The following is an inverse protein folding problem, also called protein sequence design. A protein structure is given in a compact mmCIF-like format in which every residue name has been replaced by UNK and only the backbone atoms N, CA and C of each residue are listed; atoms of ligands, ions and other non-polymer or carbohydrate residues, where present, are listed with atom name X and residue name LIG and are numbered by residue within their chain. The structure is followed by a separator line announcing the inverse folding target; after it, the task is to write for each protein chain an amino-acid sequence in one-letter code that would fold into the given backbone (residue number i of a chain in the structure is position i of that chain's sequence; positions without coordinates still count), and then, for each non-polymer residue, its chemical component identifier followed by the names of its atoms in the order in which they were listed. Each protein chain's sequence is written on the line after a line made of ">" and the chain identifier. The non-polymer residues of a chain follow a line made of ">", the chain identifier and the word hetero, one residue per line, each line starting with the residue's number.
data_IF_593863363202
#
_entry.id   IF_593863363202
#
_cell.length_a   1.000
_cell.length_b   1.000
_cell.length_c   1.000
_cell.angle_alpha   90.00
_cell.angle_beta   90.00
_cell.angle_gamma   90.00
#
_symmetry.space_group_name_H-M   'P 1'
#
loop_
_entity.id
_entity.type
_entity.pdbx_description
1 polymer ?
#
# COMPACT_ATOMS: atom_id res chain seq x y z
N UNK A 1 -0.19 -26.05 7.00
CA UNK A 1 -0.37 -24.49 6.88
C UNK A 1 0.38 -24.18 5.54
N UNK A 2 0.34 -22.83 5.61
CA UNK A 2 0.14 -22.06 3.89
C UNK A 2 1.54 -20.83 4.07
N UNK A 3 2.08 -20.56 3.06
CA UNK A 3 2.77 -19.96 2.38
C UNK A 3 1.52 -18.68 1.68
N UNK A 4 1.99 -17.70 1.67
CA UNK A 4 0.75 -16.70 1.42
C UNK A 4 1.44 -15.87 0.39
N UNK A 5 1.23 -15.75 -1.34
CA UNK A 5 1.59 -14.52 -1.62
C UNK A 5 0.88 -13.68 -2.14
N UNK A 6 1.24 -12.34 -1.40
CA UNK A 6 0.70 -11.46 -1.50
C UNK A 6 1.01 -10.47 -1.96
N UNK A 7 -0.03 -9.74 -2.80
CA UNK A 7 0.28 -8.45 -3.33
C UNK A 7 -0.23 -7.24 -2.26
N UNK A 8 0.65 -6.27 -2.09
CA UNK A 8 0.83 -5.26 -1.08
C UNK A 8 0.09 -3.74 -2.30
N UNK A 9 -0.22 -4.15 -3.28
CA UNK A 9 -0.87 -2.78 -4.10
C UNK A 9 0.17 -2.26 -3.89
N UNK A 10 -0.21 -0.65 -4.58
CA UNK A 10 0.74 0.21 -5.03
C UNK A 10 1.32 1.12 -4.39
N UNK A 11 0.86 1.39 -3.46
CA UNK A 11 1.26 2.22 -2.11
C UNK A 11 0.56 2.74 -0.78
N UNK A 12 -0.86 3.20 -1.88
CA UNK A 12 -1.95 3.37 -0.84
C UNK A 12 -2.44 2.13 0.03
N UNK A 13 -2.75 2.34 1.14
CA UNK A 13 -2.82 1.08 2.11
C UNK A 13 -4.45 1.05 1.54
N UNK A 14 -5.41 1.71 1.72
CA UNK A 14 -6.69 1.81 1.16
C UNK A 14 -6.97 0.39 -0.19
N UNK A 15 -5.49 0.41 -1.49
CA UNK A 15 -5.62 -0.14 -2.22
C UNK A 15 -5.62 -1.67 -2.02
N UNK A 16 -5.07 -2.03 0.04
CA UNK A 16 -5.27 -3.44 -0.29
C UNK A 16 -6.50 -4.42 -0.17
N UNK A 17 -6.09 -5.66 -0.83
CA UNK A 17 -7.18 -6.64 -1.10
C UNK A 17 -7.68 -6.96 0.54
N UNK A 18 -8.77 -7.36 0.61
CA UNK A 18 -9.67 -8.11 1.95
C UNK A 18 -9.14 -9.16 2.40
N UNK A 19 -8.87 -9.79 1.37
CA UNK A 19 -8.24 -11.19 1.76
C UNK A 19 -6.89 -10.66 2.48
N UNK A 20 -5.78 -10.35 1.16
CA UNK A 20 -4.52 -9.61 1.81
C UNK A 20 -4.39 -9.02 3.24
N UNK A 21 -5.27 -8.35 3.81
CA UNK A 21 -5.65 -7.60 4.89
C UNK A 21 -6.04 -8.59 6.18
N UNK A 22 -6.86 -9.17 6.07
CA UNK A 22 -7.34 -10.86 6.94
C UNK A 22 -5.84 -11.75 6.66
N UNK A 23 -5.19 -11.81 5.92
CA UNK A 23 -3.98 -12.77 6.16
C UNK A 23 -2.42 -12.13 7.18
N UNK A 24 -2.42 -10.93 6.58
CA UNK A 24 -1.92 -10.07 7.40
C UNK A 24 -2.04 -10.40 8.72
N UNK A 25 -3.14 -9.86 9.50
CA UNK A 25 -3.85 -9.60 10.50
C UNK A 25 -3.79 -10.92 11.30
N UNK A 26 -3.69 -12.19 10.56
CA UNK A 26 -2.99 -13.77 11.30
C UNK A 26 -2.01 -14.51 11.01
N UNK A 27 -1.67 -13.81 10.57
CA UNK A 27 0.20 -14.16 9.94
C UNK A 27 1.72 -13.99 11.43
N UNK A 28 2.24 -15.18 11.19
CA UNK A 28 2.95 -15.74 12.68
C UNK A 28 4.57 -14.71 11.81
N UNK A 29 4.95 -15.02 10.35
CA UNK A 29 6.12 -14.54 9.47
C UNK A 29 5.43 -13.55 8.78
N UNK A 30 6.38 -12.26 8.55
CA UNK A 30 5.57 -11.39 7.47
C UNK A 30 7.53 -11.19 6.79
N UNK A 31 7.48 -11.80 5.72
CA UNK A 31 8.56 -11.36 4.35
C UNK A 31 8.00 -10.02 3.72
N UNK A 32 8.90 -9.36 3.40
CA UNK A 32 8.12 -8.43 2.59
C UNK A 32 9.16 -7.23 1.74
N UNK A 33 8.79 -7.07 1.03
CA UNK A 33 9.70 -6.17 0.15
C UNK A 33 9.75 -4.40 0.61
N UNK A 34 10.47 -3.76 0.07
CA UNK A 34 10.96 -2.38 0.34
C UNK A 34 9.70 -1.55 -0.47
N UNK A 35 9.21 -1.65 -1.21
CA UNK A 35 8.28 -0.98 -2.04
C UNK A 35 6.52 -1.22 -1.55
N UNK A 36 7.10 -2.32 -0.49
CA UNK A 36 5.10 -2.48 0.67
C UNK A 36 5.35 -1.43 1.65
N UNK A 37 3.84 -0.50 1.36
CA UNK A 37 3.49 0.38 2.09
C UNK A 37 4.05 0.32 4.14
N UNK A 38 4.80 1.36 4.58
CA UNK A 38 5.49 0.35 6.11
C UNK A 38 3.75 0.82 7.03
N UNK A 39 2.90 1.05 6.48
CA UNK A 39 1.69 0.92 7.72
C UNK A 39 0.99 0.01 7.11
N UNK A 40 1.13 -1.54 5.90
CA UNK A 40 0.92 -2.77 5.99
C UNK A 40 1.62 -3.63 6.76
N UNK A 41 2.47 -3.42 7.29
CA UNK A 41 3.13 -4.43 8.47
C UNK A 41 2.28 -4.01 9.56
N UNK A 42 1.72 -2.93 10.20
CA UNK A 42 0.88 -2.87 11.78
C UNK A 42 -0.53 -3.48 12.18
N UNK A 43 -0.96 -4.21 10.28
CA UNK A 43 -2.16 -5.27 10.70
C UNK A 43 -1.61 -6.40 10.94
N UNK A 44 -0.29 -6.77 10.86
CA UNK A 44 0.18 -7.82 11.48
C UNK A 44 0.34 -7.61 12.59
N UNK A 45 -0.01 -9.22 13.71
CA UNK A 45 0.03 -9.08 15.11
C UNK A 45 1.67 -8.64 14.98
N UNK A 46 1.69 -8.20 16.75
CA UNK A 46 2.75 -6.93 17.06
C UNK A 46 4.01 -8.11 17.32
N UNK A 47 3.54 -9.70 17.80
CA UNK A 47 4.21 -10.86 17.36
C UNK A 47 4.78 -11.32 16.83
N UNK A 48 4.49 -11.11 15.34
CA UNK A 48 4.58 -11.72 14.33
C UNK A 48 6.17 -11.17 13.67
N UNK A 49 6.92 -12.01 13.29
CA UNK A 49 8.32 -11.86 13.05
C UNK A 49 8.26 -10.97 11.53
N UNK A 50 9.01 -10.33 11.48
CA UNK A 50 8.92 -9.12 9.99
C UNK A 50 10.53 -9.23 9.65
N UNK A 51 10.77 -9.54 8.58
CA UNK A 51 11.81 -10.12 7.41
C UNK A 51 12.06 -9.19 6.65
N UNK A 52 12.68 -8.18 6.14
CA UNK A 52 12.89 -7.50 5.26
C UNK A 52 14.15 -7.95 3.99
N UNK A 53 13.49 -8.01 3.05
CA UNK A 53 14.26 -8.98 1.69
C UNK A 53 14.43 -7.36 0.61
N UNK A 54 13.89 -6.56 0.61
CA UNK A 54 14.10 -5.46 -0.62
C UNK A 54 15.33 -5.07 -0.62
N UNK A 55 15.58 -4.49 -1.69
CA UNK A 55 17.03 -4.14 -1.99
C UNK A 55 17.47 -2.64 -0.91
N UNK A 56 18.19 -3.04 -0.08
CA UNK A 56 18.68 -1.65 0.64
C UNK A 56 19.36 -0.71 -0.03
N UNK A 57 18.75 0.73 0.18
CA UNK A 57 20.13 1.71 -1.01
C UNK A 57 21.22 1.38 -0.70
N UNK A 58 21.93 1.40 -1.79
CA UNK A 58 23.48 1.41 -2.02
C UNK A 58 23.92 -0.17 -0.59
N UNK A 59 23.74 -1.56 -0.68
CA UNK A 59 23.45 -1.90 -0.26
C UNK A 59 23.60 -3.78 -0.87
N UNK A 60 23.94 -5.00 -0.83
CA UNK A 60 23.54 -5.71 -1.53
C UNK A 60 22.35 -6.28 -2.03
N UNK A 61 21.36 -6.35 -2.61
CA UNK A 61 20.32 -6.98 -2.73
C UNK A 61 20.14 -8.57 -2.50
N UNK A 62 19.16 -9.09 -1.28
CA UNK A 62 19.17 -10.41 -0.94
C UNK A 62 18.54 -11.23 -2.35
N UNK A 63 19.89 -11.99 -2.81
CA UNK A 63 19.44 -12.81 -3.73
C UNK A 63 18.04 -14.27 -3.82
N UNK A 64 17.42 -13.60 -5.18
CA UNK A 64 16.23 -14.81 -5.21
C UNK A 64 16.12 -16.20 -4.59
N UNK A 65 17.26 -16.44 -4.62
CA UNK A 65 17.82 -18.50 -4.30
C UNK A 65 17.43 -17.86 -2.59
N UNK A 66 18.22 -16.75 -1.89
CA UNK A 66 17.82 -16.81 -0.15
C UNK A 66 16.25 -16.91 0.23
N UNK A 67 15.53 -15.67 -1.08
CA UNK A 67 14.41 -15.20 -0.60
C UNK A 67 13.83 -16.82 -0.61
N UNK A 68 13.60 -17.80 -1.98
CA UNK A 68 12.94 -18.62 -1.98
C UNK A 68 13.30 -19.39 -0.65
N UNK A 69 14.55 -19.79 -0.70
CA UNK A 69 15.22 -21.05 0.88
C UNK A 69 14.31 -20.50 2.22
N UNK A 70 14.33 -19.03 2.52
CA UNK A 70 13.24 -18.77 3.85
C UNK A 70 12.25 -18.84 3.44
N UNK A 71 11.39 -18.90 2.32
CA UNK A 71 10.07 -19.32 2.32
C UNK A 71 9.84 -20.79 2.28
N UNK A 72 10.20 -20.95 1.81
CA UNK A 72 10.52 -22.74 2.10
C UNK A 72 10.53 -23.28 3.55
N UNK A 73 12.07 -23.04 4.45
CA UNK A 73 12.31 -23.11 5.78
C UNK A 73 11.32 -22.38 6.41
N UNK A 74 10.83 -21.12 6.41
CA UNK A 74 9.61 -21.04 7.57
C UNK A 74 8.18 -21.70 7.24
N UNK A 75 7.95 -21.94 5.76
CA UNK A 75 6.79 -22.99 5.35
C UNK A 75 6.96 -24.49 6.14
N UNK A 76 7.37 -25.16 6.05
CA UNK A 76 8.29 -26.10 6.98
C UNK A 76 8.13 -26.21 8.15
N UNK A 77 8.42 -24.95 9.08
CA UNK A 77 7.87 -24.34 10.29
C UNK A 77 6.60 -24.89 10.90
N UNK A 78 5.67 -24.73 10.19
CA UNK A 78 4.32 -24.99 10.59
C UNK A 78 3.86 -23.49 10.33
N UNK A 79 4.24 -22.52 10.21
CA UNK A 79 4.06 -21.28 10.58
C UNK A 79 2.70 -20.60 9.50
N UNK A 80 2.01 -19.72 9.45
CA UNK A 80 1.20 -18.44 8.45
C UNK A 80 2.57 -17.63 7.80
N UNK A 81 2.72 -17.88 6.57
CA UNK A 81 4.12 -17.27 6.23
C UNK A 81 3.37 -15.88 5.38
N UNK A 82 3.65 -14.78 5.26
CA UNK A 82 2.91 -13.32 4.18
C UNK A 82 3.89 -13.15 3.63
N UNK A 83 4.49 -13.67 2.84
CA UNK A 83 5.00 -13.11 1.42
C UNK A 83 4.50 -11.91 0.68
N UNK A 84 4.78 -10.50 1.50
CA UNK A 84 4.44 -9.19 0.79
C UNK A 84 4.83 -8.41 -0.23
N UNK A 85 4.48 -8.34 -1.21
CA UNK A 85 5.10 -7.85 -2.70
C UNK A 85 4.31 -6.89 -2.69
N UNK A 86 5.35 -5.23 -3.00
CA UNK A 86 4.46 -4.47 -4.30
C UNK A 86 3.93 -4.82 -5.20
N UNK A 87 2.49 -3.88 -5.44
CA UNK A 87 1.47 -4.29 -6.95
C UNK A 87 1.12 -5.55 -6.39
N UNK A 88 1.16 -6.41 -7.47
CA UNK A 88 1.20 -7.90 -7.55
C UNK A 88 1.89 -8.75 -8.06
N UNK A 89 1.66 -9.59 -6.78
CA UNK A 89 2.91 -10.83 -7.41
C UNK A 89 3.37 -11.35 -8.03
N UNK A 90 2.12 -11.73 -9.74
CA UNK A 90 2.83 -12.40 -10.64
C UNK A 90 2.69 -10.83 -11.82
N UNK A 91 2.85 -10.36 -11.74
CA UNK A 91 3.16 -8.99 -12.63
C UNK A 91 4.62 -8.48 -11.95
N UNK A 92 5.61 -8.17 -12.86
CA UNK A 92 6.96 -8.41 -13.26
C UNK A 92 7.36 -8.38 -11.98
N UNK A 93 7.09 -9.27 -10.60
CA UNK A 93 7.56 -9.51 -9.04
C UNK A 93 8.28 -10.44 -8.71
N UNK A 94 8.37 -11.35 -9.79
CA UNK A 94 9.25 -12.87 -9.62
C UNK A 94 8.33 -13.74 -8.34
N UNK A 95 7.02 -13.25 -8.19
CA UNK A 95 5.80 -14.55 -7.22
C UNK A 95 5.91 -15.64 -8.46
N UNK A 96 6.27 -16.26 -9.47
CA UNK A 96 5.89 -17.12 -10.39
C UNK A 96 7.36 -18.32 -9.74
N UNK A 97 8.23 -17.46 -9.47
CA UNK A 97 9.58 -18.14 -9.41
C UNK A 97 9.75 -18.82 -7.25
N UNK A 98 8.92 -17.93 -6.86
CA UNK A 98 8.75 -18.10 -5.55
C UNK A 98 7.51 -19.08 -5.51
N UNK A 99 6.47 -19.14 -6.10
CA UNK A 99 5.47 -20.09 -6.35
C UNK A 99 5.86 -21.69 -6.68
N UNK A 100 6.67 -21.34 -8.03
CA UNK A 100 7.35 -22.58 -8.21
C UNK A 100 8.67 -23.15 -7.02
N UNK A 101 9.43 -22.93 -6.61
CA UNK A 101 10.26 -23.23 -5.02
C UNK A 101 9.58 -23.35 -4.13
N UNK A 102 8.55 -23.29 -3.61
CA UNK A 102 7.10 -23.85 -2.68
C UNK A 102 6.74 -25.05 -3.72
N UNK A 103 5.95 -25.23 -4.49
CA UNK A 103 5.44 -26.29 -5.44
C UNK A 103 6.79 -27.67 -5.13
N UNK A 104 8.08 -27.21 -5.32
CA UNK A 104 9.11 -28.21 -6.02
C UNK A 104 9.27 -28.88 -4.08
N UNK A 105 9.30 -28.03 -3.16
CA UNK A 105 9.30 -28.37 -2.10
C UNK A 105 8.38 -28.64 -1.61
N UNK A 106 7.18 -29.28 -1.73
CA UNK A 106 5.64 -30.13 -1.40
C UNK A 106 5.01 -28.99 -0.52
N UNK A 107 5.73 -27.54 -0.51
CA UNK A 107 4.84 -26.77 0.73
C UNK A 107 3.31 -25.80 -0.05
N UNK A 108 2.50 -26.30 0.75
CA UNK A 108 1.52 -25.43 0.17
C UNK A 108 1.03 -23.82 0.21
N UNK A 109 0.36 -23.06 -0.65
CA UNK A 109 0.65 -21.79 -1.19
C UNK A 109 -0.68 -21.40 -1.64
N UNK A 110 -0.99 -20.27 -1.65
CA UNK A 110 -1.77 -19.47 -2.13
C UNK A 110 -1.54 -18.26 -2.69
N UNK A 111 -1.68 -17.84 -3.76
CA UNK A 111 -1.37 -16.40 -4.33
C UNK A 111 -2.74 -15.43 -4.20
N UNK A 112 -2.52 -14.22 -3.47
CA UNK A 112 -3.66 -13.34 -3.71
C UNK A 112 -3.12 -12.03 -4.27
N UNK A 113 -3.89 -11.98 -5.59
CA UNK A 113 -3.46 -10.87 -6.31
C UNK A 113 -3.08 -9.47 -5.45
N UNK A 114 -2.58 -8.79 -6.04
CA UNK A 114 -2.73 -7.14 -5.60
C UNK A 114 -2.73 -6.28 -6.69
N UNK A 115 -3.16 -4.70 -6.43
CA UNK A 115 -3.42 -3.94 -7.44
C UNK A 115 -2.49 -3.74 -7.79
N UNK A 116 -1.15 -3.88 -9.21
CA UNK A 116 -0.26 -3.50 -9.95
C UNK A 116 -0.09 -1.68 -10.23
N UNK A 117 1.14 -1.20 -9.95
CA UNK A 117 1.30 0.06 -10.17
C UNK A 117 0.87 0.04 -11.55
N UNK A 118 1.01 -0.76 -12.60
CA UNK A 118 0.41 -0.64 -14.31
C UNK A 118 -0.78 0.34 -14.27
N UNK A 119 -1.69 -0.22 -13.51
CA UNK A 119 -3.39 0.28 -13.28
C UNK A 119 -3.21 1.69 -12.82
N UNK A 120 -3.10 1.51 -11.26
CA UNK A 120 -3.28 2.24 -10.04
C UNK A 120 -2.77 3.55 -10.19
N UNK A 121 -1.25 3.87 -10.61
CA UNK A 121 -0.31 5.00 -11.10
C UNK A 121 -0.78 5.98 -12.02
N UNK A 122 -1.37 5.20 -13.22
CA UNK A 122 -1.99 6.32 -14.10
C UNK A 122 -3.38 6.86 -13.55
N UNK A 123 -4.09 6.11 -13.03
CA UNK A 123 -5.57 6.41 -12.50
C UNK A 123 -5.25 7.24 -11.31
N UNK A 124 -4.60 7.37 -10.35
CA UNK A 124 -4.37 7.81 -9.30
C UNK A 124 -3.65 9.47 -10.18
N UNK A 125 -2.93 9.60 -11.17
CA UNK A 125 -2.44 10.76 -12.08
C UNK A 125 -3.73 11.46 -13.17
N UNK A 126 -4.68 10.77 -12.89
CA UNK A 126 -5.32 10.84 -14.19
C UNK A 126 -5.73 11.08 -15.16
N UNK A 127 -4.67 9.81 -15.73
CA UNK A 127 -4.44 8.95 -16.79
C UNK A 127 -5.51 8.06 -17.15
N UNK A 128 -6.40 8.10 -17.16
CA UNK A 128 -7.14 6.22 -17.82
C UNK A 128 -6.14 5.80 -18.98
N UNK A 129 -5.63 3.94 -18.61
CA UNK A 129 -5.15 3.15 -19.19
C UNK A 129 -6.45 3.06 -20.73
N UNK A 130 -7.33 3.17 -20.61
CA UNK A 130 -8.39 3.34 -21.50
C UNK A 130 -8.95 4.51 -21.72
N UNK A 131 -9.69 4.32 -23.16
CA UNK A 131 -10.57 5.82 -23.26
C UNK A 131 -11.27 5.42 -24.64
N UNK A 132 -12.76 5.52 -24.29
CA UNK A 132 -13.38 5.05 -25.42
C UNK A 132 -13.36 6.05 -26.45
N UNK A 133 -13.31 5.33 -27.86
CA UNK A 133 -12.64 6.42 -28.87
C UNK A 133 -11.14 6.96 -29.48
N UNK A 134 -10.54 6.60 -28.43
CA UNK A 134 -8.96 6.99 -28.25
C UNK A 134 -7.74 5.85 -27.95
N UNK A 135 -8.38 5.03 -26.99
CA UNK A 135 -7.62 4.17 -26.60
C UNK A 135 -8.47 2.74 -26.16
N UNK A 136 -8.44 1.79 -26.65
CA UNK A 136 -9.54 0.48 -27.19
C UNK A 136 -8.22 -0.94 -26.23
N UNK A 137 -7.47 -0.47 -26.09
CA UNK A 137 -6.35 -1.50 -25.69
C UNK A 137 -5.40 -1.21 -24.82
N UNK A 138 -4.81 -1.79 -23.94
CA UNK A 138 -3.51 -1.49 -23.31
C UNK A 138 -2.93 -2.27 -23.03
N UNK A 139 -1.10 -2.59 -23.45
CA UNK A 139 0.06 -3.21 -23.05
C UNK A 139 0.31 -2.86 -21.93
N UNK A 140 0.79 -3.82 -21.01
CA UNK A 140 1.69 -3.60 -19.72
C UNK A 140 3.24 -4.11 -20.40
N UNK A 141 4.34 -3.43 -20.24
CA UNK A 141 5.67 -4.28 -20.48
C UNK A 141 7.17 -3.88 -19.55
N UNK A 142 7.72 -4.53 -19.12
CA UNK A 142 9.02 -4.33 -18.55
C UNK A 142 9.94 -3.08 -19.47
N UNK A 143 10.54 -2.12 -19.10
CA UNK A 143 11.87 -1.50 -19.49
C UNK A 143 13.12 -2.26 -18.99
N UNK A 144 12.83 -3.03 -18.30
CA UNK A 144 14.09 -3.49 -17.56
C UNK A 144 14.21 -5.46 -17.53
N UNK A 145 15.81 -5.91 -18.07
CA UNK A 145 15.35 -7.36 -18.47
C UNK A 145 16.28 -7.31 -17.60
N UNK A 146 17.02 -8.94 -17.57
CA UNK A 146 18.31 -9.42 -16.69
C UNK A 146 18.97 -8.71 -17.57
N UNK A 147 20.17 -8.40 -17.32
CA UNK A 147 21.33 -7.86 -17.35
C UNK A 147 22.42 -8.58 -18.14
N UNK A 148 22.10 -9.96 -18.01
CA UNK A 148 23.21 -10.89 -18.11
C UNK A 148 23.02 -11.49 -20.01
N UNK A 149 21.42 -10.95 -19.92
CA UNK A 149 20.87 -11.22 -21.48
C UNK A 149 21.38 -10.14 -22.20
N UNK A 150 22.32 -11.13 -23.66
CA UNK A 150 22.88 -10.74 -24.86
C UNK A 150 21.51 -9.70 -25.69
N UNK A 151 20.21 -9.77 -26.00
CA UNK A 151 19.24 -9.15 -26.54
C UNK A 151 18.54 -9.10 -25.47
N UNK A 152 17.15 -8.06 -25.74
CA UNK A 152 15.62 -7.86 -25.35
C UNK A 152 15.30 -8.89 -26.35
N UNK A 153 14.18 -9.09 -24.85
CA UNK A 153 12.83 -9.85 -25.13
C UNK A 153 11.72 -9.26 -25.63
N UNK A 154 11.97 -8.12 -25.49
CA UNK A 154 10.98 -6.84 -25.81
C UNK A 154 10.57 -6.40 -27.16
N UNK A 155 9.58 -7.06 -28.20
CA UNK A 155 9.61 -6.42 -29.45
C UNK A 155 9.09 -5.34 -29.34
N UNK A 156 9.78 -3.96 -29.36
CA UNK A 156 9.41 -2.33 -28.82
C UNK A 156 8.80 -2.13 -30.24
N UNK A 157 9.13 -2.36 -31.51
CA UNK A 157 8.53 -2.17 -32.50
C UNK A 157 6.94 -2.69 -32.89
N UNK A 158 7.22 -4.09 -32.62
CA UNK A 158 5.77 -4.56 -32.73
C UNK A 158 5.00 -4.35 -31.89
N UNK A 159 5.26 -3.73 -30.65
CA UNK A 159 4.61 -3.27 -29.42
C UNK A 159 4.11 -1.79 -29.73
N UNK A 160 4.27 -0.99 -30.53
CA UNK A 160 4.23 0.13 -31.47
C UNK A 160 3.12 0.10 -32.33
N UNK A 161 3.28 -0.81 -33.08
CA UNK A 161 2.51 -1.41 -33.83
C UNK A 161 0.67 -1.84 -33.54
N UNK A 162 0.67 -2.54 -32.28
CA UNK A 162 -0.72 -2.99 -31.70
C UNK A 162 -1.37 -1.61 -31.89
N UNK A 163 -0.88 -0.77 -31.24
CA UNK A 163 -1.59 0.35 -30.58
C UNK A 163 -1.93 0.43 -29.31
N UNK A 164 -2.94 1.54 -29.27
CA UNK A 164 -3.39 1.87 -27.87
C UNK A 164 -2.28 2.45 -26.70
N UNK A 165 -3.04 2.01 -25.75
CA UNK A 165 -1.72 2.70 -24.75
C UNK A 165 -0.54 1.41 -24.64
N UNK A 166 0.48 2.10 -23.66
CA UNK A 166 1.56 1.64 -23.44
C UNK A 166 2.17 1.84 -22.29
N UNK A 167 1.98 0.68 -20.77
CA UNK A 167 2.59 0.90 -19.90
C UNK A 167 3.96 0.56 -19.39
N UNK A 168 4.93 1.51 -19.49
CA UNK A 168 5.85 0.80 -18.93
C UNK A 168 6.65 0.70 -17.45
N UNK A 169 6.60 -0.21 -16.71
CA UNK A 169 7.04 -0.64 -15.59
C UNK A 169 8.65 -0.78 -15.72
N UNK A 170 9.35 0.09 -14.39
CA UNK A 170 11.07 -0.31 -14.48
C UNK A 170 11.74 -0.11 -15.65
N UNK A 171 11.10 1.40 -16.20
CA UNK A 171 11.83 1.89 -17.54
C UNK A 171 12.64 3.08 -17.73
N UNK A 172 13.11 3.31 -16.35
CA UNK A 172 13.15 4.77 -16.53
C UNK A 172 14.70 4.96 -17.05
N UNK A 173 15.30 3.77 -16.44
CA UNK A 173 17.23 4.10 -16.62
C UNK A 173 17.63 3.73 -18.31
N UNK A 174 16.07 3.15 -19.52
CA UNK A 174 16.29 2.39 -20.65
C UNK A 174 15.39 3.42 -21.39
N UNK A 175 14.80 4.73 -21.00
CA UNK A 175 13.24 5.34 -21.55
C UNK A 175 13.97 5.45 -22.88
N UNK A 176 15.50 6.27 -23.15
CA UNK A 176 15.74 6.87 -23.90
C UNK A 176 15.80 5.91 -25.66
N UNK A 177 16.56 4.78 -25.11
CA UNK A 177 16.72 3.49 -25.96
C UNK A 177 14.88 3.21 -26.52
N UNK A 178 14.16 2.76 -25.13
CA UNK A 178 12.67 2.35 -25.70
C UNK A 178 11.72 3.33 -26.37
N UNK A 179 12.32 4.86 -26.31
CA UNK A 179 11.23 5.37 -26.67
C UNK A 179 11.83 5.35 -28.39
N UNK A 180 13.10 5.48 -28.66
CA UNK A 180 13.92 5.49 -30.13
C UNK A 180 13.18 4.38 -30.92
N UNK A 181 13.34 2.87 -30.19
CA UNK A 181 12.40 1.46 -30.47
C UNK A 181 11.18 2.09 -30.96
N UNK A 182 10.07 2.68 -29.92
CA UNK A 182 8.74 2.88 -30.64
C UNK A 182 8.47 3.61 -31.74
N UNK A 183 9.36 4.89 -31.96
CA UNK A 183 9.30 5.51 -32.79
C UNK A 183 9.66 5.07 -34.23
N UNK A 184 10.73 3.95 -34.12
CA UNK A 184 10.89 3.49 -34.99
C UNK A 184 10.01 2.30 -35.37
N UNK A 185 9.39 1.74 -34.42
CA UNK A 185 8.23 0.64 -34.52
C UNK A 185 6.81 1.48 -35.01
N UNK A 186 7.29 2.75 -35.71
CA UNK A 186 6.01 3.50 -35.99
C UNK A 186 4.96 4.80 -35.20
N UNK A 187 5.06 4.87 -33.95
CA UNK A 187 5.02 5.54 -33.04
C UNK A 187 5.36 7.20 -33.74
N UNK A 188 4.22 7.98 -33.61
CA UNK A 188 4.71 9.55 -33.65
C UNK A 188 5.94 10.29 -32.74
N UNK A 189 6.70 10.62 -32.56
CA UNK A 189 8.13 11.55 -31.69
C UNK A 189 6.95 12.31 -30.91
N UNK A 190 6.20 12.62 -31.20
CA UNK A 190 5.24 13.83 -30.30
C UNK A 190 3.86 12.86 -29.68
N UNK A 191 4.45 11.68 -29.84
CA UNK A 191 2.98 10.72 -29.34
C UNK A 191 3.05 11.06 -27.51
N UNK A 192 1.40 11.83 -26.91
CA UNK A 192 1.57 11.86 -25.99
C UNK A 192 2.50 10.95 -24.96
N UNK A 193 3.56 11.19 -23.75
CA UNK A 193 3.81 10.31 -22.88
C UNK A 193 3.90 11.26 -21.53
N UNK A 194 3.70 10.48 -20.34
CA UNK A 194 3.73 10.85 -18.71
C UNK A 194 4.64 9.61 -18.21
N UNK A 195 5.29 10.32 -17.01
CA UNK A 195 5.81 9.39 -16.25
C UNK A 195 5.06 9.57 -14.61
N UNK A 196 5.20 8.73 -14.24
CA UNK A 196 4.23 8.86 -12.70
C UNK A 196 4.93 8.11 -12.12
N UNK A 197 5.43 9.16 -10.80
CA UNK A 197 6.59 8.94 -9.80
C UNK A 197 5.83 8.31 -8.61
N UNK A 198 5.73 7.55 -7.55
CA UNK A 198 5.60 7.04 -6.49
C UNK A 198 3.79 6.98 -6.12
N UNK A 199 3.17 6.64 -7.57
CA UNK A 199 1.97 6.78 -7.97
C UNK A 199 1.42 6.26 -6.68
N UNK A 200 -0.24 7.02 -6.50
CA UNK A 200 -0.97 6.75 -5.07
C UNK A 200 -0.26 6.97 -3.69
N UNK A 201 0.60 7.45 -3.54
CA UNK A 201 1.00 7.90 -2.31
C UNK A 201 1.31 9.38 -2.31
N UNK A 202 1.18 10.29 -1.32
CA UNK A 202 0.91 11.76 -0.97
C UNK A 202 2.18 12.56 -1.67
N UNK A 203 3.71 11.49 -1.76
CA UNK A 203 4.57 12.16 -2.42
C UNK A 203 4.50 11.83 -4.27
N UNK A 204 3.17 11.51 -4.47
CA UNK A 204 3.21 11.44 -5.91
C UNK A 204 3.87 12.63 -6.90
N UNK A 205 4.49 12.41 -7.99
CA UNK A 205 4.53 13.59 -8.91
C UNK A 205 4.44 12.83 -10.37
N UNK A 206 3.94 13.75 -11.22
CA UNK A 206 3.60 13.43 -12.81
C UNK A 206 4.18 14.45 -13.48
N UNK A 207 5.04 13.60 -14.56
CA UNK A 207 5.72 14.72 -15.17
C UNK A 207 4.92 14.22 -16.70
N UNK A 208 4.28 15.48 -17.61
CA UNK A 208 3.74 14.93 -19.08
C UNK A 208 5.01 16.01 -19.97
N UNK A 209 5.15 15.04 -20.96
CA UNK A 209 6.07 15.43 -22.19
C UNK A 209 5.44 14.70 -23.19
N UNK A 210 6.27 14.37 -24.50
CA UNK A 210 6.26 13.49 -25.78
C UNK A 210 6.94 12.45 -25.50
N UNK A 211 6.81 11.09 -26.40
CA UNK A 211 7.79 10.00 -26.37
C UNK A 211 9.10 10.33 -26.54
N UNK A 212 9.35 11.59 -27.21
CA UNK A 212 10.81 11.75 -27.99
C UNK A 212 11.20 12.55 -26.45
N UNK A 213 10.71 13.23 -25.75
CA UNK A 213 11.69 14.29 -25.05
C UNK A 213 10.91 14.22 -23.61
N UNK A 214 10.61 13.11 -23.01
CA UNK A 214 10.12 12.58 -21.66
C UNK A 214 11.50 12.01 -20.97
N UNK A 215 12.43 11.36 -21.65
CA UNK A 215 13.42 11.05 -21.14
C UNK A 215 14.73 11.85 -20.76
N UNK A 216 14.75 13.17 -21.10
CA UNK A 216 15.34 14.25 -20.95
C UNK A 216 15.03 14.93 -19.56
N UNK A 217 13.61 14.80 -18.91
CA UNK A 217 13.22 15.35 -17.84
C UNK A 217 13.48 14.65 -16.62
N UNK A 218 13.67 14.71 -15.60
CA UNK A 218 14.54 14.63 -14.38
C UNK A 218 13.92 13.55 -13.44
N UNK A 219 13.67 12.63 -14.65
CA UNK A 219 13.13 11.15 -13.50
C UNK A 219 13.57 10.20 -12.84
N UNK A 220 13.07 9.65 -11.96
CA UNK A 220 13.42 8.97 -10.87
C UNK A 220 12.50 7.88 -10.63
N UNK A 221 13.67 6.62 -10.26
CA UNK A 221 12.67 5.74 -10.23
C UNK A 221 12.11 5.72 -8.54
N UNK A 222 11.02 4.87 -8.07
CA UNK A 222 9.95 4.12 -8.90
C UNK A 222 9.29 5.00 -9.88
N UNK A 223 9.24 4.70 -10.95
CA UNK A 223 8.24 5.28 -11.81
C UNK A 223 7.21 4.37 -12.76
N UNK A 224 6.26 4.24 -12.94
CA UNK A 224 5.42 4.26 -14.12
C UNK A 224 5.18 5.23 -15.18
N UNK A 225 5.28 4.44 -16.12
CA UNK A 225 5.00 5.53 -17.63
C UNK A 225 4.22 5.14 -19.14
N UNK A 226 3.71 6.03 -19.19
CA UNK A 226 2.61 6.04 -20.00
C UNK A 226 2.73 6.70 -21.41
N UNK A 227 2.59 6.24 -22.35
CA UNK A 227 2.59 5.93 -23.53
C UNK A 227 1.08 6.12 -24.57
N UNK A 228 1.06 7.08 -24.91
CA UNK A 228 -0.23 6.93 -26.19
C UNK A 228 -1.67 8.59 -25.82
N UNK A 229 -2.14 8.62 -26.80
CA UNK A 229 -2.97 9.41 -26.29
C UNK A 229 -3.70 10.26 -24.90
N UNK A 230 -4.33 9.01 -24.20
CA UNK A 230 -4.35 8.44 -22.95
C UNK A 230 -3.64 9.33 -22.07
N UNK A 231 -2.58 9.60 -22.30
CA UNK A 231 -1.13 10.43 -21.43
C UNK A 231 -1.69 11.90 -21.20
N UNK A 232 -2.10 12.63 -22.53
CA UNK A 232 -2.62 13.86 -22.28
C UNK A 232 -3.48 14.01 -21.44
N UNK A 233 -4.56 13.15 -20.82
CA UNK A 233 -5.30 13.70 -20.02
C UNK A 233 -4.86 13.71 -18.80
N UNK A 234 -6.20 14.47 -18.11
CA UNK A 234 -5.50 15.45 -16.84
C UNK A 234 -6.76 15.07 -16.39
N UNK A 235 -7.19 14.56 -15.54
CA UNK A 235 -8.34 13.86 -14.73
C UNK A 235 -8.03 13.81 -13.21
N UNK A 236 -7.50 15.18 -12.67
CA UNK A 236 -6.71 15.15 -12.01
C UNK A 236 -7.30 15.42 -10.53
N UNK A 237 -7.87 14.23 -9.78
CA UNK A 237 -8.72 14.19 -8.51
C UNK A 237 -7.92 13.86 -7.44
N UNK A 238 -6.69 13.22 -7.19
CA UNK A 238 -6.28 12.93 -6.28
C UNK A 238 -5.19 13.92 -5.53
N UNK A 239 -4.28 14.22 -6.70
CA UNK A 239 -3.68 15.70 -6.32
C UNK A 239 -4.44 17.07 -6.02
N UNK A 240 -5.60 16.76 -6.48
CA UNK A 240 -6.64 18.51 -6.20
C UNK A 240 -6.94 18.26 -4.88
N UNK A 241 -7.01 17.07 -3.90
CA UNK A 241 -7.49 17.01 -2.28
C UNK A 241 -6.41 18.34 -1.79
N UNK A 242 -7.38 18.42 -0.60
CA UNK A 242 -6.79 19.71 -0.27
C UNK A 242 -6.14 19.54 1.23
N UNK A 243 -5.39 18.68 1.48
CA UNK A 243 -4.47 18.37 1.93
C UNK A 243 -3.11 17.30 1.13
N UNK A 244 -3.25 17.32 -0.22
CA UNK A 244 -2.20 16.83 -0.64
C UNK A 244 -0.70 16.91 -0.75
N UNK A 245 -0.08 15.95 -0.59
CA UNK A 245 1.65 16.49 -0.26
C UNK A 245 1.95 17.11 1.54
N UNK A 246 0.78 17.25 2.47
CA UNK A 246 1.42 17.59 3.51
C UNK A 246 1.43 15.75 4.42
N UNK A 247 2.01 16.11 5.35
CA UNK A 247 2.71 14.72 6.31
C UNK A 247 1.59 15.71 7.76
N UNK A 248 0.50 14.58 8.02
CA UNK A 248 0.36 15.04 9.43
C UNK A 248 0.70 13.77 10.63
N UNK A 249 1.22 14.48 12.10
CA UNK A 249 1.28 13.75 12.90
C UNK A 249 -0.19 13.70 13.81
N UNK A 250 -0.77 12.84 13.79
CA UNK A 250 -1.65 12.68 14.50
C UNK A 250 -1.55 11.59 16.02
N UNK A 251 -1.30 12.57 17.55
CA UNK A 251 -0.61 12.10 18.76
C UNK A 251 -1.95 11.49 19.73
N UNK A 252 -3.02 11.29 19.22
CA UNK A 252 -4.02 10.47 20.01
C UNK A 252 -3.76 9.38 19.72
N UNK A 253 -4.64 8.90 21.36
CA UNK A 253 -4.41 7.19 21.71
C UNK A 253 -5.03 6.28 20.32
N UNK A 254 -4.37 5.24 20.14
CA UNK A 254 -4.62 4.67 19.26
C UNK A 254 -6.12 4.16 18.73
N UNK A 255 -7.04 4.36 20.26
CA UNK A 255 -8.46 4.08 19.99
C UNK A 255 -9.26 5.46 19.69
N UNK A 256 -8.53 6.48 19.58
CA UNK A 256 -8.79 7.76 18.91
C UNK A 256 -8.65 8.37 17.89
N UNK A 257 -7.31 7.95 17.43
CA UNK A 257 -6.72 8.39 15.91
C UNK A 257 -7.81 7.88 14.74
N UNK A 258 -8.47 7.06 15.00
CA UNK A 258 -8.84 6.43 13.79
C UNK A 258 -9.98 6.89 12.85
N UNK A 259 -10.23 7.65 13.47
CA UNK A 259 -11.44 8.26 12.69
C UNK A 259 -11.15 9.87 11.97
N UNK A 260 -9.69 10.67 12.94
CA UNK A 260 -9.15 11.73 12.28
C UNK A 260 -8.39 11.27 11.49
N UNK A 261 -7.58 10.05 11.81
CA UNK A 261 -6.44 9.58 10.44
C UNK A 261 -7.23 9.36 9.17
N UNK A 262 -8.65 8.70 9.23
CA UNK A 262 -9.17 8.48 8.18
C UNK A 262 -9.47 10.11 7.42
N UNK A 263 -10.10 10.75 8.17
CA UNK A 263 -10.55 12.01 7.41
C UNK A 263 -9.85 12.79 7.08
N UNK A 264 -8.14 12.89 7.67
CA UNK A 264 -7.17 13.25 7.25
C UNK A 264 -6.32 12.48 5.69
N UNK A 265 -6.47 10.96 6.16
CA UNK A 265 -6.01 10.18 4.42
C UNK A 265 -7.20 10.89 3.44
N UNK A 266 -8.57 11.04 3.48
CA UNK A 266 -9.37 10.89 2.75
C UNK A 266 -9.36 12.36 2.61
N UNK A 267 -8.57 13.23 2.63
CA UNK A 267 -8.56 14.59 2.72
C UNK A 267 -7.46 15.09 1.98
N UNK A 268 -6.31 13.65 1.66
CA UNK A 268 -5.10 13.56 0.79
C UNK A 268 -3.40 13.80 1.94
N UNK A 269 -3.66 13.90 2.86
CA UNK A 269 -2.71 13.81 3.86
C UNK A 269 -2.05 12.59 3.68
N UNK A 270 -0.59 12.43 4.00
CA UNK A 270 0.20 11.47 4.61
C UNK A 270 0.20 11.51 6.27
N UNK A 271 -0.57 10.36 6.79
CA UNK A 271 -0.86 10.59 8.12
C UNK A 271 0.03 9.51 9.15
N UNK A 272 1.02 10.29 10.06
CA UNK A 272 1.80 9.81 10.83
C UNK A 272 1.20 9.18 12.41
N UNK A 273 0.99 7.94 12.80
CA UNK A 273 0.59 7.98 14.25
C UNK A 273 1.46 7.66 15.06
N UNK A 274 1.38 8.40 15.95
CA UNK A 274 2.34 8.27 16.94
C UNK A 274 1.60 8.74 18.49
N UNK A 275 1.16 7.31 18.91
CA UNK A 275 0.14 7.74 20.10
C UNK A 275 1.31 8.30 21.21
N UNK A 276 1.20 9.32 22.01
CA UNK A 276 1.90 9.70 22.76
C UNK A 276 1.11 9.50 24.07
N UNK A 277 0.04 9.02 24.23
CA UNK A 277 -1.09 8.64 25.33
C UNK A 277 -1.60 7.24 25.33
N UNK A 278 -1.56 6.38 26.27
CA UNK A 278 -1.96 4.95 26.76
C UNK A 278 -2.89 4.85 27.39
N UNK A 279 -4.23 4.53 26.83
CA UNK A 279 -4.78 4.41 28.24
C UNK A 279 -4.98 2.80 29.38
N UNK A 280 -4.77 3.33 30.22
CA UNK A 280 -4.19 1.80 31.05
C UNK A 280 -5.09 1.19 31.96
N UNK A 281 -5.53 0.43 32.40
CA UNK A 281 -6.35 0.15 33.37
C UNK A 281 -5.82 0.50 34.79
N UNK A 282 -7.06 1.17 35.95
CA UNK A 282 -6.64 1.43 37.00
C UNK A 282 -5.50 0.59 37.56
N UNK A 283 -4.54 1.11 38.36
CA UNK A 283 -3.97 0.11 39.35
C UNK A 283 -4.79 -0.86 40.59
N UNK A 284 -5.91 -0.46 40.81
CA UNK A 284 -6.84 -1.63 41.67
C UNK A 284 -7.85 -2.03 40.74
N UNK A 285 -7.52 -2.37 39.65
CA UNK A 285 -8.71 -3.22 39.11
C UNK A 285 -9.95 -2.72 38.87
N UNK A 286 -9.83 -1.35 38.94
CA UNK A 286 -11.46 -0.58 39.53
C UNK A 286 -11.98 -0.77 40.21
N UNK A 287 -11.43 -1.40 41.57
CA UNK A 287 -12.50 -1.08 42.48
C UNK A 287 -12.78 0.02 43.08
N UNK A 288 -12.24 1.15 42.95
CA UNK A 288 -12.40 2.34 43.52
C UNK A 288 -14.27 2.97 42.90
N UNK A 289 -13.46 2.49 40.93
CA UNK A 289 -14.20 2.67 40.70
C UNK A 289 -15.96 2.36 40.51
N UNK A 290 -15.79 0.62 40.83
CA UNK A 290 -16.71 -0.05 41.35
C UNK A 290 -17.61 0.67 42.47
N UNK A 291 -16.57 0.70 43.28
CA UNK A 291 -17.43 0.72 44.99
C UNK A 291 -18.25 2.36 44.91
N UNK A 292 -17.87 3.67 43.92
CA UNK A 292 -18.51 4.40 43.85
C UNK A 292 -19.28 4.45 42.94
N UNK A 293 -19.43 3.50 42.21
CA UNK A 293 -20.72 3.09 41.67
C UNK A 293 -21.98 2.12 41.70
N UNK A 294 -21.23 1.65 42.82
CA UNK A 294 -22.41 1.40 43.56
C UNK A 294 -23.16 1.96 44.53
N UNK A 295 -22.21 2.76 45.15
CA UNK A 295 -22.86 4.16 46.37
C UNK A 295 -23.33 5.35 44.89
N UNK A 296 -23.56 5.45 44.06
CA UNK A 296 -23.79 6.41 42.95
C UNK A 296 -24.93 7.16 43.26
N UNK A 297 -26.09 6.63 44.15
CA UNK A 297 -27.37 7.37 44.77
C UNK A 297 -27.05 8.16 45.99
N UNK A 298 -25.87 8.20 46.31
CA UNK A 298 -25.09 9.37 47.65
C UNK A 298 -24.80 10.72 47.16
N UNK A 299 -23.95 10.29 46.05
CA UNK A 299 -24.04 11.29 45.05
C UNK A 299 -24.61 12.81 44.34
N UNK A 300 -25.11 13.44 44.52
CA UNK A 300 -26.30 14.81 43.83
C UNK A 300 -25.31 14.89 42.37
N UNK A 301 -24.37 14.80 42.26
CA UNK A 301 -23.57 14.89 40.51
C UNK A 301 -22.56 13.82 40.56
N UNK A 302 -22.46 13.44 39.12
CA UNK A 302 -21.55 12.75 38.59
C UNK A 302 -21.29 13.15 37.39
N UNK A 303 -20.33 13.77 37.03
CA UNK A 303 -19.01 14.37 36.30
C UNK A 303 -18.22 13.72 35.56
N UNK A 304 -18.66 13.65 34.22
CA UNK A 304 -17.72 12.84 33.37
C UNK A 304 -16.94 13.74 32.43
N UNK A 305 -15.41 13.60 32.53
CA UNK A 305 -14.61 14.67 32.18
C UNK A 305 -14.13 14.04 30.61
N UNK A 306 -14.09 12.74 30.16
CA UNK A 306 -13.97 12.49 28.98
C UNK A 306 -14.52 10.91 28.53
N UNK A 307 -14.78 10.96 27.04
CA UNK A 307 -15.54 9.29 26.42
C UNK A 307 -15.24 8.20 27.35
N UNK A 308 -13.82 8.31 27.47
CA UNK A 308 -13.18 7.10 28.40
C UNK A 308 -13.53 7.05 29.78
N UNK A 309 -13.58 8.10 30.24
CA UNK A 309 -14.40 8.14 31.70
C UNK A 309 -15.86 7.52 31.69
N UNK A 310 -16.59 8.13 30.42
CA UNK A 310 -17.97 8.24 30.30
C UNK A 310 -18.37 6.41 30.21
N UNK A 311 -17.36 5.79 29.36
CA UNK A 311 -17.46 4.56 29.34
C UNK A 311 -17.51 3.90 30.19
N UNK A 312 -16.13 3.83 31.07
CA UNK A 312 -15.24 2.79 31.87
C UNK A 312 -16.86 3.10 33.20
N UNK A 313 -17.43 4.37 33.47
CA UNK A 313 -18.78 4.59 34.51
C UNK A 313 -19.98 3.75 34.41
N UNK A 314 -20.76 4.34 32.65
CA UNK A 314 -21.21 3.44 31.99
C UNK A 314 -21.27 1.61 32.23
N UNK A 315 -20.07 1.49 32.06
CA UNK A 315 -19.87 -0.35 31.81
C UNK A 315 -20.07 -1.15 33.09
N UNK A 316 -19.94 0.09 34.22
CA UNK A 316 -19.79 -0.62 35.64
C UNK A 316 -21.55 -0.68 36.12
N UNK A 317 -22.26 0.13 36.02
CA UNK A 317 -23.63 0.08 35.55
C UNK A 317 -24.61 -0.90 35.09
N UNK A 318 -26.06 -1.11 36.18
CA UNK A 318 -26.39 -2.35 35.59
C UNK A 318 -27.42 -1.68 34.64
N UNK A 319 -27.93 -0.84 35.00
CA UNK A 319 -29.15 0.31 33.82
C UNK A 319 -29.31 1.48 34.44
N UNK A 320 -30.34 2.31 33.29
CA UNK A 320 -30.03 3.31 33.81
C UNK A 320 -31.10 4.22 35.22
N UNK A 321 -31.43 3.14 35.62
CA UNK A 321 -32.10 2.74 36.91
C UNK A 321 -31.07 3.69 38.05
N UNK A 322 -30.24 3.00 38.12
CA UNK A 322 -28.77 3.15 39.14
C UNK A 322 -28.75 4.67 39.35
N UNK A 323 -29.09 5.06 38.23
CA UNK A 323 -28.56 6.97 38.52
C UNK A 323 -30.06 7.87 38.82
N UNK A 324 -30.86 7.31 39.19
CA UNK A 324 -32.10 7.37 39.40
C UNK A 324 -31.90 8.86 40.61
N UNK A 325 -31.79 9.96 40.84
CA UNK A 325 -31.94 11.08 41.85
C UNK A 325 -30.27 12.10 41.68
N UNK A 326 -29.62 11.14 40.71
CA UNK A 326 -28.83 11.80 40.55
C UNK A 326 -28.11 13.05 39.05
N UNK A 327 -28.00 14.10 38.82
CA UNK A 327 -27.26 14.84 37.82
C UNK A 327 -26.03 14.20 37.28
N UNK A 328 -26.26 14.01 35.83
CA UNK A 328 -24.98 13.94 35.20
C UNK A 328 -23.98 15.27 34.56
N UNK A 329 -23.08 15.45 34.45
CA UNK A 329 -22.50 16.41 34.10
C UNK A 329 -21.17 15.99 32.94
N UNK A 330 -21.60 16.80 31.48
CA UNK A 330 -20.53 15.76 30.78
C UNK A 330 -19.32 17.30 29.81
N UNK A 331 -18.43 17.09 29.98
CA UNK A 331 -16.96 17.85 29.40
C UNK A 331 -17.05 17.47 27.74
#
# INVERSE_FOLDING_TARGET
>A
MTVYLVGAGPGDPGLLTVRAAELLARADVVIYDRLSAPGLLDLAPATAERIAVGKVPRGPSVPQTEINELLIDRGQSGLNVVRLKGGDPFVFARGAEEAQALSDAGIPYEVVPGITSAIAAPAYAGIPVTLRYSSTSFTVVTGHEDPSKLQTQVNWEAIARVGGTIVILMGVSHLQQISQRLIAGGLAANTPAAAVRWGTRSDQSVIRSTLAELHQEPLQAPCTIVVGEVAAQDLNWFTNRPLFGQQVVVTRSTEQAGELSRQLRDAGAEVIEVPTIQIQDPVDDGLALHDAVRRVSEFDWVVLTSANAARRFCSQLRDGRDLFGVSLAAI
#
